data_IF_723352157343
#
_entry.id   IF_723352157343
#
_cell.length_a   1.000
_cell.length_b   1.000
_cell.length_c   1.000
_cell.angle_alpha   90.00
_cell.angle_beta   90.00
_cell.angle_gamma   90.00
#
_symmetry.space_group_name_H-M   'P 1'
#
loop_
_entity.id
_entity.type
_entity.pdbx_description
1 polymer ?
#
# COMPACT_ATOMS: atom_id res chain seq x y z
N UNK A 1 27.78 4.86 -2.82
CA UNK A 1 26.20 4.27 -3.12
C UNK A 1 25.89 3.99 -4.27
N UNK A 2 26.70 4.97 -5.08
CA UNK A 2 26.29 4.98 -6.54
C UNK A 2 25.73 4.14 -7.33
N UNK A 3 27.00 3.66 -7.37
CA UNK A 3 27.81 1.90 -7.85
C UNK A 3 26.93 0.88 -7.79
N UNK A 4 26.24 1.18 -6.81
CA UNK A 4 25.27 -0.08 -6.16
C UNK A 4 23.65 -0.20 -7.10
N UNK A 5 23.22 1.43 -7.19
CA UNK A 5 21.92 1.71 -8.34
C UNK A 5 22.58 1.82 -9.54
N UNK A 6 24.10 2.34 -9.98
CA UNK A 6 24.32 2.13 -11.42
C UNK A 6 23.70 0.38 -11.72
N UNK A 7 24.38 -0.42 -10.71
CA UNK A 7 23.69 -1.67 -10.88
C UNK A 7 22.78 -2.66 -11.18
N UNK A 8 22.25 -2.20 -10.05
CA UNK A 8 20.43 -2.54 -9.81
C UNK A 8 19.66 -1.77 -11.21
N UNK A 9 20.04 -0.83 -12.12
CA UNK A 9 19.18 0.06 -12.91
C UNK A 9 19.78 -0.65 -14.35
N UNK A 10 20.96 -1.15 -14.42
CA UNK A 10 21.27 -2.05 -15.63
C UNK A 10 20.41 -3.49 -15.52
N UNK A 11 19.35 -3.89 -14.91
CA UNK A 11 18.95 -5.37 -14.91
C UNK A 11 17.24 -4.69 -14.77
N UNK A 12 16.46 -3.79 -15.38
CA UNK A 12 15.47 -3.11 -15.19
C UNK A 12 14.34 -3.98 -15.22
N UNK A 13 14.38 -5.28 -15.90
CA UNK A 13 13.29 -6.34 -16.08
C UNK A 13 13.55 -7.50 -15.06
N UNK A 14 15.00 -7.45 -14.17
CA UNK A 14 14.93 -8.27 -12.88
C UNK A 14 14.33 -7.18 -11.74
N UNK A 15 14.76 -6.26 -11.95
CA UNK A 15 14.18 -5.15 -10.79
C UNK A 15 12.72 -4.86 -10.96
N UNK A 16 11.57 -5.12 -11.71
CA UNK A 16 10.64 -5.06 -11.71
C UNK A 16 9.73 -6.32 -11.25
N UNK A 17 10.47 -7.22 -11.93
CA UNK A 17 10.10 -8.74 -11.29
C UNK A 17 9.92 -9.17 -9.97
N UNK A 18 11.03 -8.69 -8.80
CA UNK A 18 11.09 -8.17 -7.88
C UNK A 18 10.49 -7.59 -6.90
N UNK A 19 10.34 -6.24 -7.93
CA UNK A 19 8.97 -5.55 -7.12
C UNK A 19 7.86 -6.59 -7.12
N UNK A 20 7.49 -6.57 -8.68
CA UNK A 20 6.08 -7.54 -8.67
C UNK A 20 6.11 -8.49 -7.58
N UNK A 21 6.79 -9.19 -7.84
CA UNK A 21 7.12 -10.69 -6.81
C UNK A 21 7.03 -9.97 -5.58
N UNK A 22 7.69 -9.27 -4.65
CA UNK A 22 7.33 -8.51 -3.24
C UNK A 22 6.02 -8.18 -3.13
N UNK A 23 5.52 -7.25 -4.31
CA UNK A 23 4.44 -6.43 -3.70
C UNK A 23 3.12 -7.72 -4.21
N UNK A 24 2.96 -9.06 -4.67
CA UNK A 24 1.88 -10.10 -4.47
C UNK A 24 2.76 -10.51 -3.01
N UNK A 25 3.90 -11.05 -2.41
CA UNK A 25 3.86 -11.84 -0.70
C UNK A 25 2.82 -10.79 -0.14
N UNK A 26 3.45 -9.03 -0.34
CA UNK A 26 3.17 -8.57 0.91
C UNK A 26 1.37 -8.60 1.00
N UNK A 27 0.73 -8.28 -0.41
CA UNK A 27 -0.46 -8.32 -0.82
C UNK A 27 -1.32 -9.59 -0.61
N UNK A 28 -0.63 -10.90 -0.47
CA UNK A 28 -1.70 -12.13 -0.07
C UNK A 28 -2.39 -12.15 0.76
N UNK A 29 -1.50 -12.05 2.12
CA UNK A 29 -2.45 -12.26 3.19
C UNK A 29 -3.58 -11.16 3.56
N UNK A 30 -3.64 -10.10 2.77
CA UNK A 30 -4.79 -9.10 2.83
C UNK A 30 -6.03 -10.01 1.83
N UNK A 31 -5.85 -10.85 1.00
CA UNK A 31 -6.74 -11.03 0.29
C UNK A 31 -7.22 -12.42 1.16
N UNK A 32 -6.56 -13.24 2.21
CA UNK A 32 -7.25 -14.04 3.09
C UNK A 32 -8.31 -13.77 3.95
N UNK A 33 -7.86 -12.58 4.49
CA UNK A 33 -8.84 -11.47 4.97
C UNK A 33 -10.24 -11.24 4.96
N UNK A 34 -10.19 -11.04 3.36
CA UNK A 34 -11.27 -11.03 2.79
C UNK A 34 -12.19 -12.70 2.74
N UNK A 35 -11.52 -13.74 2.47
CA UNK A 35 -11.92 -14.65 2.19
C UNK A 35 -13.40 -15.17 3.20
N UNK A 36 -13.45 -14.89 4.74
CA UNK A 36 -14.53 -14.95 5.96
C UNK A 36 -15.10 -13.30 5.89
N UNK A 37 -16.33 -13.80 5.69
CA UNK A 37 -17.39 -13.04 5.64
C UNK A 37 -16.90 -11.91 6.72
N UNK A 38 -17.02 -12.62 7.67
CA UNK A 38 -16.62 -11.83 9.30
C UNK A 38 -15.36 -10.73 9.03
N UNK A 39 -14.23 -11.65 9.02
CA UNK A 39 -12.97 -11.02 8.55
C UNK A 39 -12.93 -9.84 7.71
N UNK A 40 -13.76 -10.15 6.57
CA UNK A 40 -13.74 -9.33 5.47
C UNK A 40 -14.56 -7.45 6.18
N UNK A 41 -15.63 -8.12 6.77
CA UNK A 41 -16.07 -6.92 7.04
C UNK A 41 -15.67 -6.16 7.94
N UNK A 42 -14.74 -6.54 9.07
CA UNK A 42 -13.77 -5.98 9.68
C UNK A 42 -12.97 -5.45 9.18
N UNK A 43 -12.11 -5.90 8.53
CA UNK A 43 -10.67 -5.52 7.18
C UNK A 43 -11.39 -3.89 6.33
N UNK A 44 -12.53 -4.03 5.68
CA UNK A 44 -13.14 -3.24 4.94
C UNK A 44 -13.52 -1.85 5.73
N UNK A 45 -14.32 -2.39 6.91
CA UNK A 45 -14.07 -1.53 8.00
C UNK A 45 -13.04 -0.62 8.28
N UNK A 46 -12.16 -1.12 8.37
CA UNK A 46 -11.07 -0.79 9.66
C UNK A 46 -10.08 0.22 8.51
N UNK A 47 -10.14 -0.63 6.79
CA UNK A 47 -9.70 -0.04 6.22
C UNK A 47 -10.20 1.18 5.59
N UNK A 48 -11.35 1.18 5.48
CA UNK A 48 -11.96 2.49 5.03
C UNK A 48 -12.03 3.29 6.18
N UNK A 49 -11.93 3.56 7.40
CA UNK A 49 -11.99 4.46 8.47
C UNK A 49 -10.66 4.75 8.42
N UNK A 50 -9.16 3.96 8.38
CA UNK A 50 -8.13 4.37 8.19
C UNK A 50 -8.09 4.98 6.76
N UNK A 51 -8.67 5.12 5.73
CA UNK A 51 -8.27 6.40 5.07
C UNK A 51 -9.21 7.80 5.33
N UNK A 52 -10.13 7.40 5.93
CA UNK A 52 -11.01 8.55 5.98
C UNK A 52 -10.16 9.38 7.50
N UNK A 53 -9.45 8.65 8.26
CA UNK A 53 -8.77 9.55 9.52
C UNK A 53 -7.45 10.28 8.36
N UNK A 54 -6.67 9.21 7.61
CA UNK A 54 -5.66 9.83 7.14
C UNK A 54 -5.69 11.26 6.22
N UNK A 55 -7.33 11.32 5.53
CA UNK A 55 -7.94 12.19 4.70
C UNK A 55 -7.93 13.41 5.36
N UNK A 56 -8.77 13.32 6.82
CA UNK A 56 -9.26 14.41 7.17
C UNK A 56 -7.28 14.76 7.91
N UNK A 57 -6.71 14.14 8.22
CA UNK A 57 -5.50 14.45 8.87
C UNK A 57 -4.69 15.81 7.76
N UNK A 58 -4.97 15.09 6.33
CA UNK A 58 -4.18 15.47 5.44
C UNK A 58 -4.97 16.76 5.17
N UNK A 59 -6.24 17.54 5.31
CA UNK A 59 -7.29 18.46 5.27
C UNK A 59 -6.94 19.11 6.17
N UNK A 60 -6.52 18.55 7.63
CA UNK A 60 -5.93 19.77 8.35
C UNK A 60 -4.61 20.32 7.87
N UNK A 61 -3.56 19.50 7.85
CA UNK A 61 -2.63 19.57 6.98
C UNK A 61 -2.28 21.12 5.85
N UNK A 62 -3.43 20.61 5.38
CA UNK A 62 -3.55 21.68 4.21
C UNK A 62 -4.65 22.88 4.01
N UNK A 63 -4.88 22.88 5.61
CA UNK A 63 -6.52 23.82 5.78
C UNK A 63 -7.12 23.67 4.84
N UNK A 64 -7.53 22.35 3.79
CA UNK A 64 -8.80 22.25 3.06
C UNK A 64 -9.83 21.65 4.44
N UNK A 65 -10.15 23.03 4.99
CA UNK A 65 -11.70 23.13 5.78
C UNK A 65 -13.01 23.77 4.68
N UNK A 66 -13.37 22.46 3.99
CA UNK A 66 -14.57 22.57 3.43
C UNK A 66 -15.98 23.30 4.23
N UNK A 67 -15.88 24.17 4.04
CA UNK A 67 -16.97 24.97 4.86
C UNK A 67 -18.50 24.43 5.12
#
# INVERSE_FOLDING_TARGET
MNKFWDNVLRFPRFLVSVILGLILIIISPFFVLLKKPLTSFFFIISLAGLITVLAIIIQKMINIECC
#
